data_IF_782906091913
#
_entry.id   IF_782906091913
#
_cell.length_a   1.000
_cell.length_b   1.000
_cell.length_c   1.000
_cell.angle_alpha   90.00
_cell.angle_beta   90.00
_cell.angle_gamma   90.00
#
_symmetry.space_group_name_H-M   'P 1'
#
loop_
_entity.id
_entity.type
_entity.pdbx_description
1 polymer ?
#
# COMPACT_ATOMS: atom_id res chain seq x y z
N UNK A 1 16.70 25.31 4.26
CA UNK A 1 15.17 24.82 4.70
C UNK A 1 14.16 25.47 5.94
N UNK A 2 13.55 25.79 5.40
CA UNK A 2 12.64 26.75 5.92
C UNK A 2 11.20 25.49 6.75
N UNK A 3 10.91 25.65 7.84
CA UNK A 3 9.84 24.59 8.73
C UNK A 3 8.86 24.77 7.63
N UNK A 4 8.12 25.49 7.21
CA UNK A 4 7.37 25.29 6.03
C UNK A 4 7.78 24.41 5.08
N UNK A 5 8.85 23.77 4.61
CA UNK A 5 9.07 23.07 3.17
C UNK A 5 9.16 21.86 3.81
N UNK A 6 9.73 21.41 5.13
CA UNK A 6 9.58 20.16 5.70
C UNK A 6 8.16 19.47 5.86
N UNK A 7 7.39 20.78 6.65
CA UNK A 7 5.91 20.28 6.58
C UNK A 7 5.19 19.99 5.76
N UNK A 8 5.53 20.90 4.20
CA UNK A 8 5.01 19.92 3.14
C UNK A 8 5.44 18.98 2.63
N UNK A 9 6.99 18.27 2.46
CA UNK A 9 7.50 17.33 2.31
C UNK A 9 6.62 16.24 3.05
N UNK A 10 6.21 16.17 4.76
CA UNK A 10 5.51 15.25 5.21
C UNK A 10 4.09 15.59 4.81
N UNK A 11 3.47 16.32 4.92
CA UNK A 11 1.76 15.98 4.16
C UNK A 11 2.06 15.25 2.58
N UNK A 12 2.80 15.82 2.17
CA UNK A 12 2.92 15.28 0.48
C UNK A 12 3.00 13.17 0.58
N UNK A 13 3.92 12.88 1.51
CA UNK A 13 4.53 11.71 2.18
C UNK A 13 3.38 11.05 2.43
N UNK A 14 2.75 11.46 3.52
CA UNK A 14 1.25 10.95 3.99
C UNK A 14 0.48 10.71 2.88
N UNK A 15 0.05 12.05 1.99
CA UNK A 15 -0.99 11.87 1.19
C UNK A 15 -0.42 10.63 -0.22
N UNK A 16 0.84 10.40 -0.13
CA UNK A 16 1.33 9.17 -1.14
C UNK A 16 1.31 7.50 -0.16
N UNK A 17 2.00 7.59 0.79
CA UNK A 17 1.71 6.73 1.23
C UNK A 17 -0.25 6.37 1.82
N UNK A 18 -1.00 6.86 1.87
CA UNK A 18 -2.53 6.83 2.10
C UNK A 18 -2.66 6.01 0.54
N UNK A 19 -2.61 7.02 -0.56
CA UNK A 19 -3.32 6.67 -1.69
C UNK A 19 -2.17 5.08 -2.30
N UNK A 20 -1.03 4.92 -2.44
CA UNK A 20 -0.46 3.68 -2.31
C UNK A 20 -0.85 2.63 -1.83
N UNK A 21 -1.30 2.45 -0.47
CA UNK A 21 -1.80 1.96 0.65
C UNK A 21 -3.72 1.16 -0.06
N UNK A 22 -4.19 2.46 -0.78
CA UNK A 22 -5.70 1.77 -0.85
C UNK A 22 -5.66 0.54 -1.79
N UNK A 23 -4.73 0.77 -3.00
CA UNK A 23 -5.35 -0.78 -3.45
C UNK A 23 -5.21 -2.12 -2.94
N UNK A 24 -3.95 -1.99 -2.09
CA UNK A 24 -3.95 -3.41 -1.32
C UNK A 24 -5.15 -4.01 -0.12
N UNK A 25 -5.41 -2.62 0.54
CA UNK A 25 -6.34 -2.39 1.73
C UNK A 25 -7.51 -2.69 0.88
N UNK A 26 -8.05 -2.45 -0.34
CA UNK A 26 -9.71 -2.78 -0.82
C UNK A 26 -9.07 -4.14 -1.34
N UNK A 27 -7.84 -4.78 -1.80
CA UNK A 27 -8.80 -6.27 -1.72
C UNK A 27 -8.30 -7.03 -1.10
N UNK A 28 -7.44 -6.97 0.12
CA UNK A 28 -7.56 -7.29 1.60
C UNK A 28 -9.02 -7.50 2.22
N UNK A 29 -9.32 -6.13 2.01
CA UNK A 29 -10.84 -5.97 2.08
C UNK A 29 -11.97 -6.71 1.77
N UNK A 30 -11.85 -7.14 0.14
CA UNK A 30 -13.40 -7.69 -0.54
C UNK A 30 -12.67 -8.94 -0.46
N UNK A 31 -11.50 -9.73 -0.46
CA UNK A 31 -11.45 -11.27 -0.44
C UNK A 31 -11.07 -11.60 0.59
N UNK A 32 -11.28 -10.86 2.30
CA UNK A 32 -11.29 -11.22 3.10
C UNK A 32 -12.59 -11.59 3.84
N UNK A 33 -13.76 -10.61 3.47
CA UNK A 33 -15.43 -10.70 3.29
C UNK A 33 -15.55 -12.05 2.45
N UNK A 34 -14.93 -12.18 1.17
CA UNK A 34 -15.48 -13.40 0.40
C UNK A 34 -15.30 -14.36 1.65
N UNK A 35 -13.46 -14.91 1.84
CA UNK A 35 -13.04 -16.32 2.11
C UNK A 35 -13.87 -16.43 3.40
N UNK A 36 -14.31 -15.20 4.10
CA UNK A 36 -14.95 -15.04 5.51
C UNK A 36 -16.67 -15.95 5.38
N UNK A 37 -17.00 -15.12 4.74
CA UNK A 37 -18.16 -15.99 4.43
C UNK A 37 -18.73 -17.37 3.49
N UNK A 38 -17.51 -18.00 2.82
CA UNK A 38 -17.48 -19.23 2.33
C UNK A 38 -17.07 -20.17 3.38
N UNK A 39 -16.31 -19.71 4.40
CA UNK A 39 -16.10 -20.50 5.24
C UNK A 39 -16.77 -20.49 6.36
N UNK A 40 -18.13 -19.57 6.69
CA UNK A 40 -19.52 -19.45 7.36
C UNK A 40 -20.31 -20.41 6.38
N UNK A 41 -20.49 -20.42 5.42
CA UNK A 41 -21.10 -21.18 4.75
C UNK A 41 -20.96 -23.09 4.85
N UNK A 42 -19.64 -23.10 4.52
CA UNK A 42 -18.91 -24.39 4.17
C UNK A 42 -18.80 -25.42 6.20
N UNK A 43 -18.42 -24.39 6.73
CA UNK A 43 -18.15 -24.63 8.40
C UNK A 43 -16.76 -24.98 8.29
N UNK A 44 -16.04 -24.66 7.50
CA UNK A 44 -14.54 -24.90 7.76
C UNK A 44 -13.86 -24.10 8.17
N UNK A 45 -13.51 -24.42 9.44
CA UNK A 45 -13.12 -23.15 10.70
C UNK A 45 -11.63 -23.45 10.46
N UNK A 46 -10.75 -23.77 9.47
CA UNK A 46 -9.43 -24.26 9.43
C UNK A 46 -8.72 -22.33 9.21
N UNK A 47 -8.73 -22.29 10.24
CA UNK A 47 -7.39 -20.35 10.51
C UNK A 47 -6.21 -20.45 9.79
N UNK A 48 -5.53 -21.76 9.59
CA UNK A 48 -4.59 -21.66 8.79
C UNK A 48 -4.70 -21.80 7.06
N UNK A 49 -5.94 -22.38 6.49
CA UNK A 49 -6.07 -21.89 5.31
C UNK A 49 -6.52 -20.67 5.01
N UNK A 50 -7.40 -20.06 5.90
CA UNK A 50 -8.40 -18.42 6.00
C UNK A 50 -6.89 -18.12 5.52
N UNK A 51 -5.61 -17.63 6.59
CA UNK A 51 -4.82 -16.88 6.54
C UNK A 51 -3.78 -17.40 5.49
N UNK A 52 -3.73 -18.26 4.70
CA UNK A 52 -2.98 -18.64 3.51
C UNK A 52 -3.78 -18.33 2.08
N UNK A 53 -4.93 -17.93 1.85
CA UNK A 53 -5.46 -17.37 0.81
C UNK A 53 -5.72 -15.77 1.22
N UNK A 54 -5.76 -15.29 2.22
CA UNK A 54 -5.71 -13.97 2.34
C UNK A 54 -3.93 -13.60 2.20
N UNK A 55 -2.89 -14.04 2.42
CA UNK A 55 -1.70 -13.71 1.99
C UNK A 55 -1.46 -14.12 0.69
N UNK A 56 -2.09 -14.68 -0.27
CA UNK A 56 -1.70 -15.09 -1.80
C UNK A 56 -2.10 -13.87 -2.04
N UNK A 57 -3.72 -13.21 -1.48
CA UNK A 57 -3.98 -12.53 -2.34
C UNK A 57 -3.75 -10.92 -1.88
N UNK A 58 -3.32 -10.70 -1.15
CA UNK A 58 -2.14 -9.71 -0.64
C UNK A 58 -0.84 -9.67 -1.53
N UNK A 59 -0.12 -10.62 -1.92
CA UNK A 59 0.82 -10.96 -2.44
C UNK A 59 0.91 -10.65 -3.92
N UNK A 60 -0.19 -11.06 -4.18
CA UNK A 60 -0.94 -11.13 -5.78
C UNK A 60 -1.04 -9.81 -5.96
N UNK A 61 -1.77 -8.95 -5.46
CA UNK A 61 -2.21 -7.09 -5.38
C UNK A 61 -0.72 -6.86 -5.27
N UNK A 62 0.12 -6.91 -4.61
CA UNK A 62 1.49 -6.34 -4.25
C UNK A 62 2.20 -6.49 -5.62
N UNK A 63 2.17 -7.42 -6.28
CA UNK A 63 3.27 -7.59 -7.36
C UNK A 63 2.62 -7.21 -8.38
N UNK A 64 1.26 -6.89 -8.68
CA UNK A 64 0.43 -6.22 -9.46
C UNK A 64 0.47 -4.91 -9.30
N UNK A 65 0.56 -3.98 -8.08
CA UNK A 65 0.71 -2.90 -7.50
C UNK A 65 1.80 -2.51 -8.19
N UNK A 66 3.04 -3.34 -7.97
CA UNK A 66 4.44 -3.03 -7.72
C UNK A 66 4.68 -1.71 -9.15
N UNK A 67 4.33 -1.96 -10.16
CA UNK A 67 5.04 -1.14 -11.21
C UNK A 67 4.69 0.39 -11.11
N UNK A 68 3.13 0.26 -10.83
CA UNK A 68 2.89 2.07 -10.17
C UNK A 68 2.73 2.64 -9.05
N UNK A 69 3.04 1.71 -7.56
CA UNK A 69 3.82 2.20 -6.85
C UNK A 69 5.69 2.47 -7.09
N UNK A 70 6.42 2.01 -7.44
CA UNK A 70 7.93 2.46 -7.63
C UNK A 70 7.87 3.26 -8.41
N UNK A 71 7.05 3.57 -9.52
CA UNK A 71 7.19 5.03 -10.37
C UNK A 71 6.97 6.52 -9.74
N UNK A 72 5.68 5.94 -8.59
CA UNK A 72 5.05 7.23 -7.27
C UNK A 72 6.41 7.75 -6.87
N UNK A 73 6.88 6.33 -6.25
CA UNK A 73 8.17 6.48 -4.55
C UNK A 73 9.30 7.68 -5.77
N UNK A 74 9.64 6.50 -6.51
CA UNK A 74 10.96 7.16 -7.45
C UNK A 74 10.67 8.51 -7.61
N UNK A 75 9.74 9.19 -8.14
CA UNK A 75 9.15 10.46 -8.39
C UNK A 75 9.55 11.39 -7.15
N UNK A 76 8.79 11.10 -6.32
CA UNK A 76 9.09 11.56 -4.80
C UNK A 76 10.63 11.70 -4.08
N UNK A 77 11.16 10.30 -4.43
CA UNK A 77 12.53 10.53 -3.93
C UNK A 77 13.34 11.85 -4.95
N UNK A 78 13.13 11.52 -5.89
CA UNK A 78 13.80 12.67 -6.90
C UNK A 78 13.55 14.04 -6.62
N UNK A 79 12.32 14.27 -6.54
CA UNK A 79 12.02 15.75 -6.00
C UNK A 79 12.66 16.24 -5.52
N UNK A 80 12.87 15.39 -4.03
CA UNK A 80 13.25 15.49 -2.46
C UNK A 80 14.78 15.64 -3.07
N UNK A 81 15.52 14.82 -3.61
CA UNK A 81 16.83 14.73 -4.20
C UNK A 81 17.11 16.16 -4.98
N UNK A 82 16.19 16.55 -5.60
CA UNK A 82 16.86 17.63 -6.64
C UNK A 82 16.47 19.31 -5.45
N UNK A 83 15.47 19.08 -4.64
CA UNK A 83 15.46 20.29 -3.99
C UNK A 83 16.39 20.57 -2.60
N UNK A 84 16.85 18.93 -1.92
CA UNK A 84 18.38 19.49 -1.48
C UNK A 84 19.63 19.71 -1.97
N UNK A 85 19.74 19.15 -3.23
CA UNK A 85 20.89 19.60 -4.03
C UNK A 85 21.10 20.84 -4.43
N UNK A 86 19.95 21.95 -4.34
CA UNK A 86 19.58 22.81 -4.88
C UNK A 86 20.13 23.95 -3.72
N UNK A 87 20.12 23.55 -2.99
CA UNK A 87 20.53 24.39 -1.37
C UNK A 87 21.86 23.82 -0.64
N UNK A 88 22.63 22.73 -1.51
CA UNK A 88 23.83 23.00 -0.53
C UNK A 88 24.90 23.39 -1.67
#
# INVERSE_FOLDING_TARGET
MNDSELTQFVTQLLWIVLFTSMPVVLVASVVGVIVSLVQALTQIQDQTLQFMIKLLAIATTLMVSYPWLSGILLNYTRQIMLRIGEHG
#
